data_IF_574515022266
#
_entry.id   IF_574515022266
#
_cell.length_a   1.000
_cell.length_b   1.000
_cell.length_c   1.000
_cell.angle_alpha   90.00
_cell.angle_beta   90.00
_cell.angle_gamma   90.00
#
_symmetry.space_group_name_H-M   'P 1'
#
loop_
_entity.id
_entity.type
_entity.pdbx_description
1 polymer ?
#
# COMPACT_ATOMS: atom_id res chain seq x y z
N UNK A 1 8.63 12.66 2.44
CA UNK A 1 7.56 13.34 1.67
C UNK A 1 8.15 13.80 0.48
N UNK A 2 8.81 13.51 -0.42
CA UNK A 2 9.71 13.30 -1.80
C UNK A 2 9.25 12.17 -2.57
N UNK A 3 9.11 11.39 -1.38
CA UNK A 3 9.05 9.53 -2.27
C UNK A 3 7.72 9.44 -2.21
N UNK A 4 7.10 9.76 -1.09
CA UNK A 4 5.23 9.72 -1.37
C UNK A 4 4.96 10.66 -2.44
N UNK A 5 5.30 11.64 -2.61
CA UNK A 5 4.30 12.62 -3.79
C UNK A 5 5.24 12.06 -4.85
N UNK A 6 6.39 11.34 -4.99
CA UNK A 6 6.60 11.18 -5.95
C UNK A 6 5.86 9.82 -6.57
N UNK A 7 5.20 9.10 -5.57
CA UNK A 7 4.34 7.67 -5.78
C UNK A 7 3.13 8.16 -5.87
N UNK A 8 2.71 9.25 -6.04
CA UNK A 8 1.52 9.78 -7.06
C UNK A 8 1.64 10.31 -8.10
N UNK A 9 2.44 10.82 -8.52
CA UNK A 9 3.04 11.94 -9.61
C UNK A 9 3.72 10.88 -10.50
N UNK A 10 4.25 9.53 -10.33
CA UNK A 10 5.03 8.99 -11.17
C UNK A 10 4.39 7.15 -11.23
N UNK A 11 4.49 6.73 -11.99
CA UNK A 11 4.21 5.24 -12.98
C UNK A 11 5.15 4.43 -11.79
N UNK A 12 3.91 3.22 -10.98
CA UNK A 12 4.88 2.44 -9.99
C UNK A 12 6.03 1.86 -10.53
N UNK A 13 6.64 1.63 -11.70
CA UNK A 13 8.23 1.18 -12.20
C UNK A 13 8.76 2.78 -11.75
N UNK A 14 8.41 4.21 -12.71
CA UNK A 14 9.07 4.91 -12.34
C UNK A 14 9.59 4.88 -10.90
N UNK A 15 8.47 5.16 -10.34
CA UNK A 15 9.09 5.57 -8.91
C UNK A 15 10.13 4.57 -7.93
N UNK A 16 9.81 3.33 -8.43
CA UNK A 16 11.16 2.29 -8.21
C UNK A 16 12.23 2.25 -8.49
N UNK A 17 12.02 3.08 -9.62
CA UNK A 17 13.46 3.28 -9.96
C UNK A 17 14.14 4.72 -9.32
N UNK A 18 13.71 5.63 -8.80
CA UNK A 18 13.90 6.77 -8.26
C UNK A 18 14.52 6.99 -7.23
N UNK A 19 14.35 5.91 -6.15
CA UNK A 19 14.68 5.88 -4.63
C UNK A 19 15.09 4.24 -4.40
N UNK A 20 15.78 4.41 -3.28
CA UNK A 20 16.58 2.80 -3.07
C UNK A 20 15.29 2.26 -1.93
N UNK A 21 15.69 0.77 -1.91
CA UNK A 21 14.61 -0.11 -1.41
C UNK A 21 13.90 0.16 -0.40
N UNK A 22 14.63 0.88 0.69
CA UNK A 22 14.71 0.94 2.02
C UNK A 22 13.72 2.22 2.41
N UNK A 23 13.77 3.45 0.91
CA UNK A 23 13.01 4.64 0.76
C UNK A 23 11.68 3.95 0.20
N UNK A 24 11.62 3.05 -0.81
CA UNK A 24 10.13 3.02 -1.17
C UNK A 24 9.82 2.21 0.08
N UNK A 25 9.88 1.08 1.04
CA UNK A 25 9.36 0.82 1.82
C UNK A 25 8.89 1.07 2.51
N UNK A 26 9.63 2.34 3.30
CA UNK A 26 9.24 3.50 4.91
C UNK A 26 7.90 4.26 4.19
N UNK A 27 8.04 4.51 3.21
CA UNK A 27 7.07 5.93 2.53
C UNK A 27 5.81 4.97 1.90
N UNK A 28 6.01 3.36 1.32
CA UNK A 28 5.14 2.20 1.34
C UNK A 28 3.90 2.41 2.19
N UNK A 29 4.68 1.81 3.33
CA UNK A 29 4.10 1.87 5.02
C UNK A 29 3.62 3.14 5.54
N UNK A 30 4.36 3.99 5.44
CA UNK A 30 3.90 5.79 5.44
C UNK A 30 2.37 5.63 5.01
N UNK A 31 2.63 5.86 3.52
CA UNK A 31 0.85 6.24 2.81
C UNK A 31 -0.17 4.93 2.90
N UNK A 32 0.49 3.38 2.84
CA UNK A 32 -0.76 2.52 3.32
C UNK A 32 -1.07 3.22 5.24
N UNK A 33 -0.68 3.29 5.63
CA UNK A 33 -1.58 3.91 6.69
C UNK A 33 -2.32 5.06 6.77
N UNK A 34 -1.79 6.22 6.44
CA UNK A 34 -2.56 6.92 5.75
C UNK A 34 -3.95 6.78 5.15
N UNK A 35 -3.85 6.13 4.13
CA UNK A 35 -4.65 5.86 2.83
C UNK A 35 -5.80 4.96 4.16
N UNK A 36 -5.76 3.85 4.57
CA UNK A 36 -6.52 2.90 5.39
C UNK A 36 -7.64 3.91 6.51
N UNK A 37 -6.44 4.58 7.55
CA UNK A 37 -7.28 6.13 7.88
C UNK A 37 -8.55 6.91 7.15
N UNK A 38 -7.51 7.36 6.14
CA UNK A 38 -8.84 7.92 4.90
C UNK A 38 -9.81 7.03 4.21
N UNK A 39 -9.53 5.94 4.29
CA UNK A 39 -10.63 4.39 3.93
C UNK A 39 -11.72 4.67 5.22
N UNK A 40 -11.29 4.68 6.38
CA UNK A 40 -12.08 4.88 7.61
C UNK A 40 -12.91 6.12 7.65
N UNK A 41 -12.31 7.06 7.47
CA UNK A 41 -13.07 8.42 7.47
C UNK A 41 -13.97 8.64 6.64
N UNK A 42 -14.13 7.95 5.31
CA UNK A 42 -14.88 7.95 4.26
C UNK A 42 -16.09 7.29 4.38
N UNK A 43 -16.15 6.28 5.42
CA UNK A 43 -16.60 4.87 6.09
C UNK A 43 -17.54 5.72 6.92
N UNK A 44 -17.32 6.41 8.03
CA UNK A 44 -17.36 7.70 8.85
C UNK A 44 -18.95 8.73 7.97
N UNK A 45 -18.08 8.83 6.83
CA UNK A 45 -18.82 9.86 6.22
C UNK A 45 -19.71 9.03 5.35
N UNK A 46 -20.54 8.16 5.25
CA UNK A 46 -21.27 7.48 4.90
C UNK A 46 -20.72 6.39 3.55
N UNK A 47 -19.35 6.65 2.95
CA UNK A 47 -19.34 5.57 1.63
C UNK A 47 -18.58 4.31 2.62
N UNK A 48 -19.84 3.43 2.44
CA UNK A 48 -19.69 1.69 2.52
C UNK A 48 -18.75 1.39 1.69
N UNK A 49 -18.50 1.84 0.46
CA UNK A 49 -17.38 1.07 -0.10
C UNK A 49 -15.82 1.38 -0.47
N UNK A 50 -15.97 2.13 0.99
CA UNK A 50 -14.19 3.11 0.50
C UNK A 50 -13.37 2.12 1.15
N UNK A 51 -13.14 1.34 1.91
CA UNK A 51 -12.27 0.35 2.10
C UNK A 51 -11.67 -1.00 1.11
N UNK A 52 -13.31 -1.00 0.16
CA UNK A 52 -13.13 -2.05 -0.75
C UNK A 52 -12.55 -1.08 -1.93
N UNK A 53 -12.47 -0.06 -2.29
CA UNK A 53 -11.83 0.56 -3.49
C UNK A 53 -10.53 0.60 -3.11
N UNK A 54 -10.12 1.39 -1.64
CA UNK A 54 -8.73 1.25 -1.58
C UNK A 54 -7.92 -0.09 -1.77
N UNK A 55 -8.82 -1.37 -1.10
CA UNK A 55 -8.25 -2.59 -1.80
C UNK A 55 -7.84 -3.02 -3.28
N UNK A 56 -8.53 -2.09 -4.34
CA UNK A 56 -8.91 -2.10 -5.70
C UNK A 56 -7.35 -1.43 -6.27
N UNK A 57 -6.88 -0.58 -5.21
CA UNK A 57 -5.80 0.48 -5.68
C UNK A 57 -4.46 -0.31 -5.07
N UNK A 58 -4.52 -0.89 -3.94
CA UNK A 58 -3.44 -1.88 -3.77
C UNK A 58 -3.33 -3.08 -4.73
N UNK A 59 -4.32 -3.65 -4.97
CA UNK A 59 -4.24 -4.96 -5.76
C UNK A 59 -4.03 -4.44 -7.94
N UNK A 60 -3.96 -3.03 -8.04
CA UNK A 60 -3.73 -2.63 -8.89
C UNK A 60 -2.08 -2.11 -9.15
N UNK A 61 -1.25 -1.95 -7.74
CA UNK A 61 -0.12 -1.89 -7.30
C UNK A 61 0.55 -2.92 -7.51
N UNK A 62 0.01 -4.32 -6.87
CA UNK A 62 0.58 -5.39 -6.96
C UNK A 62 0.71 -5.70 -8.31
N UNK A 63 -0.04 -5.57 -9.28
CA UNK A 63 0.05 -6.03 -10.05
C UNK A 63 0.80 -5.36 -11.25
N UNK A 64 1.27 -3.87 -10.89
CA UNK A 64 1.96 -3.06 -11.45
C UNK A 64 3.42 -4.42 -11.35
N UNK A 65 3.69 -4.31 -10.16
CA UNK A 65 4.65 -5.15 -9.52
C UNK A 65 5.26 -6.76 -10.16
N UNK A 66 4.17 -7.35 -10.36
CA UNK A 66 3.82 -8.21 -10.67
C UNK A 66 4.36 -8.59 -11.87
N UNK A 67 4.19 -7.53 -13.65
CA UNK A 67 4.31 -7.44 -14.31
C UNK A 67 5.64 -6.74 -14.39
N UNK A 68 6.38 -6.01 -13.56
CA UNK A 68 7.69 -5.97 -14.14
C UNK A 68 8.14 -7.14 -13.69
N UNK A 69 8.25 -7.83 -12.26
CA UNK A 69 8.85 -9.39 -11.92
C UNK A 69 8.86 -10.29 -13.43
N UNK A 70 7.74 -10.09 -13.98
CA UNK A 70 7.95 -11.34 -15.49
C UNK A 70 8.30 -10.43 -16.59
N UNK A 71 8.98 -9.21 -16.61
CA UNK A 71 10.07 -8.63 -17.74
C UNK A 71 11.37 -8.78 -16.91
N UNK A 72 11.91 -8.55 -17.63
CA UNK A 72 13.97 -8.38 -17.72
C UNK A 72 13.52 -7.37 -16.64
N UNK A 73 14.17 -7.19 -15.35
CA UNK A 73 14.75 -6.87 -14.61
C UNK A 73 16.30 -7.38 -14.54
N UNK A 74 17.28 -6.71 -14.10
CA UNK A 74 18.75 -6.75 -13.31
C UNK A 74 18.44 -7.56 -11.76
N UNK A 75 19.71 -8.25 -11.09
CA UNK A 75 19.13 -9.19 -10.66
C UNK A 75 18.82 -7.54 -8.85
N UNK A 76 19.53 -7.32 -9.14
CA UNK A 76 19.53 -5.90 -7.86
C UNK A 76 17.55 -5.57 -7.82
N UNK A 77 17.01 -5.39 -9.05
CA UNK A 77 16.06 -4.65 -9.00
C UNK A 77 15.11 -5.72 -8.64
N UNK A 78 15.35 -6.89 -9.43
CA UNK A 78 14.43 -8.03 -8.90
C UNK A 78 13.99 -8.12 -7.27
N UNK A 79 15.42 -8.49 -6.92
CA UNK A 79 15.76 -8.27 -5.48
C UNK A 79 14.81 -7.21 -4.74
N UNK A 80 14.73 -6.39 -4.90
CA UNK A 80 13.66 -4.90 -4.34
C UNK A 80 12.24 -5.00 -4.61
N UNK A 81 11.92 -4.92 -6.20
CA UNK A 81 10.43 -5.50 -6.52
C UNK A 81 9.88 -6.37 -5.38
N UNK A 82 10.17 -7.48 -5.68
CA UNK A 82 10.36 -8.77 -4.74
C UNK A 82 10.15 -8.47 -3.40
N UNK A 83 10.72 -7.75 -2.59
CA UNK A 83 10.71 -7.05 -1.12
C UNK A 83 9.67 -5.95 -0.94
N UNK A 84 9.44 -5.08 -2.12
CA UNK A 84 8.26 -4.30 -1.92
C UNK A 84 6.80 -5.02 -2.15
N UNK A 85 6.82 -6.30 -2.89
CA UNK A 85 5.96 -7.18 -3.24
C UNK A 85 5.24 -7.62 -1.72
N UNK A 86 6.46 -8.55 -1.15
CA UNK A 86 6.41 -9.38 0.04
C UNK A 86 5.36 -8.03 1.30
N UNK A 87 5.52 -6.89 1.04
CA UNK A 87 5.24 -5.94 2.05
C UNK A 87 4.05 -5.64 2.04
N UNK A 88 3.36 -5.67 0.43
CA UNK A 88 2.55 -5.20 -0.24
C UNK A 88 1.55 -6.11 -0.07
N UNK A 89 1.66 -7.21 0.04
CA UNK A 89 1.14 -8.12 -0.17
C UNK A 89 0.34 -8.28 1.75
N UNK A 90 1.46 -8.04 2.33
CA UNK A 90 0.58 -7.99 3.91
C UNK A 90 -0.19 -6.96 4.05
N UNK A 91 0.23 -5.86 3.38
CA UNK A 91 -1.28 -4.55 3.42
C UNK A 91 -2.30 -5.31 2.62
N UNK A 92 -2.15 -5.62 1.69
CA UNK A 92 -3.34 -5.99 0.82
C UNK A 92 -4.21 -7.12 1.52
N UNK A 93 -3.40 -8.14 2.42
CA UNK A 93 -3.94 -8.88 3.49
C UNK A 93 -5.33 -8.33 4.73
N UNK A 94 -4.47 -7.35 4.93
CA UNK A 94 -4.91 -6.91 6.36
C UNK A 94 -6.09 -6.17 5.53
N UNK A 95 -6.03 -5.21 4.59
CA UNK A 95 -6.73 -4.18 4.26
C UNK A 95 -8.26 -5.23 3.94
N UNK A 96 -8.12 -6.30 3.00
CA UNK A 96 -9.24 -7.41 2.86
C UNK A 96 -9.26 -7.78 4.11
N UNK A 97 -8.77 -7.96 4.75
CA UNK A 97 -9.58 -8.79 6.65
C UNK A 97 -10.06 -7.43 6.64
N UNK A 98 -10.02 -6.48 6.97
CA UNK A 98 -10.86 -5.44 7.48
C UNK A 98 -12.44 -4.88 6.65
N UNK A 99 -11.96 -5.46 5.27
CA UNK A 99 -13.06 -4.83 4.17
C UNK A 99 -14.47 -6.19 4.73
N UNK A 100 -13.49 -7.48 4.89
CA UNK A 100 -14.75 -8.73 5.09
C UNK A 100 -15.33 -8.97 6.27
N UNK A 101 -14.54 -8.12 7.65
CA UNK A 101 -14.79 -8.19 8.48
C UNK A 101 -15.78 -7.36 9.02
N UNK A 102 -16.17 -6.51 8.05
CA UNK A 102 -16.95 -5.61 8.25
C UNK A 102 -16.60 -4.07 9.39
N UNK A 103 -15.01 -4.19 9.05
CA UNK A 103 -14.38 -3.15 9.80
C UNK A 103 -14.31 -1.51 9.82
N UNK A 104 -15.32 -0.85 10.44
CA UNK A 104 -16.15 0.55 10.32
C UNK A 104 -15.31 1.38 11.18
N UNK A 105 -14.66 1.46 11.75
CA UNK A 105 -14.20 2.38 12.88
C UNK A 105 -12.11 2.16 12.60
N UNK A 106 -11.88 3.03 13.09
CA UNK A 106 -10.41 3.37 13.09
C UNK A 106 -9.79 3.01 14.50
N UNK A 107 -10.91 2.83 15.47
CA UNK A 107 -10.48 2.52 16.91
C UNK A 107 -10.36 0.94 16.96
N UNK A 108 -10.70 0.29 15.97
CA UNK A 108 -11.21 -0.98 16.52
C UNK A 108 -10.10 -1.85 16.62
N UNK A 109 -9.70 -2.62 17.06
CA UNK A 109 -8.53 -3.93 17.53
C UNK A 109 -7.70 -4.40 16.31
N UNK A 110 -8.61 -4.88 15.04
CA UNK A 110 -8.52 -5.24 14.26
C UNK A 110 -7.30 -4.06 13.33
N UNK A 111 -7.64 -3.02 13.23
CA UNK A 111 -6.65 -1.80 12.43
C UNK A 111 -5.51 -1.60 14.12
N UNK A 112 -5.97 -1.21 15.06
CA UNK A 112 -5.03 -1.06 16.40
C UNK A 112 -3.99 -1.52 16.71
N UNK A 113 -3.93 -3.19 16.86
CA UNK A 113 -2.93 -3.95 16.32
C UNK A 113 -2.12 -3.84 15.69
N UNK A 114 -1.91 -3.44 14.69
CA UNK A 114 -1.34 -2.93 13.22
C UNK A 114 -0.14 -2.55 13.49
N UNK A 115 0.96 -2.80 12.96
CA UNK A 115 1.88 -1.99 13.16
C UNK A 115 2.01 -0.60 11.88
N UNK A 116 1.65 0.45 12.80
CA UNK A 116 1.50 2.24 11.80
C UNK A 116 2.54 2.79 11.78
N UNK A 117 3.16 3.41 10.50
CA UNK A 117 4.13 4.27 10.47
C UNK A 117 3.36 6.07 10.28
N UNK A 118 4.05 6.45 11.17
CA UNK A 118 3.50 8.17 11.42
C UNK A 118 4.72 9.04 10.83
N UNK A 119 4.25 9.84 10.04
CA UNK A 119 5.49 11.34 9.57
C UNK A 119 4.50 12.24 10.44
#
# INVERSE_FOLDING_TARGET
LDSINASLDFPKEKWVDMFVAQHCLTAGQVWWTTEVNTAFDRLEQGNEAAMKEYLQLILAGLTSYTNMVLGDLSKEKRVKVKTLITIDVHARDIVLKLNNDKVDSALAFAWQSQLKYRW
#
